data_IF_370979757003
#
_entry.id   IF_370979757003
#
_cell.length_a   1.000
_cell.length_b   1.000
_cell.length_c   1.000
_cell.angle_alpha   90.00
_cell.angle_beta   90.00
_cell.angle_gamma   90.00
#
_symmetry.space_group_name_H-M   'P 1'
#
loop_
_entity.id
_entity.type
_entity.pdbx_description
1 polymer ?
#
# COMPACT_ATOMS: atom_id res chain seq x y z
N UNK A 1 -19.55 -16.53 -4.15
CA UNK A 1 -19.01 -15.98 -5.20
C UNK A 1 -18.32 -14.82 -5.18
N UNK A 2 -17.24 -14.01 -4.78
CA UNK A 2 -17.07 -12.75 -4.39
C UNK A 2 -16.32 -12.35 -5.45
N UNK A 3 -16.57 -11.10 -6.48
CA UNK A 3 -16.53 -10.78 -7.83
C UNK A 3 -14.76 -9.92 -7.23
N UNK A 4 -13.89 -10.64 -7.65
CA UNK A 4 -12.49 -9.73 -7.29
C UNK A 4 -12.56 -8.05 -7.60
N UNK A 5 -12.70 -7.24 -7.49
CA UNK A 5 -12.23 -6.40 -8.55
C UNK A 5 -10.93 -6.07 -8.26
N UNK A 6 -10.60 -6.80 -9.64
CA UNK A 6 -9.25 -7.04 -10.54
C UNK A 6 -8.65 -5.14 -10.90
N UNK A 7 -7.89 -4.53 -10.49
CA UNK A 7 -7.39 -3.09 -10.66
C UNK A 7 -6.90 -3.47 -12.06
N UNK A 8 -8.14 -2.89 -13.43
CA UNK A 8 -7.22 -3.31 -14.47
C UNK A 8 -6.61 -1.97 -14.85
N UNK A 9 -5.21 -1.94 -14.75
CA UNK A 9 -4.63 -1.05 -15.83
C UNK A 9 -4.17 -1.51 -17.10
N UNK A 10 -4.75 -0.90 -17.69
CA UNK A 10 -4.46 -1.51 -19.27
C UNK A 10 -3.11 -1.01 -19.48
N UNK A 11 -2.54 -1.89 -20.12
CA UNK A 11 -0.62 -1.68 -20.78
C UNK A 11 0.04 -2.82 -20.35
N UNK A 12 1.34 -2.71 -20.83
CA UNK A 12 2.32 -3.80 -20.60
C UNK A 12 3.13 -3.22 -19.60
N UNK A 13 4.39 -4.08 -19.02
CA UNK A 13 4.37 -3.87 -17.26
C UNK A 13 5.44 -2.50 -17.95
N UNK A 14 6.03 -2.40 -18.74
CA UNK A 14 7.15 -1.71 -19.36
C UNK A 14 6.34 0.23 -19.13
N UNK A 15 5.20 0.10 -19.97
CA UNK A 15 4.20 0.90 -20.02
C UNK A 15 3.75 1.65 -18.73
N UNK A 16 3.44 0.80 -18.26
CA UNK A 16 3.07 0.95 -16.46
C UNK A 16 4.58 1.35 -15.91
N UNK A 17 5.59 1.26 -15.57
CA UNK A 17 6.97 1.83 -15.48
C UNK A 17 7.19 3.17 -16.08
N UNK A 18 6.98 3.15 -17.42
CA UNK A 18 7.01 4.94 -18.19
C UNK A 18 5.81 6.06 -17.05
N UNK A 19 4.73 5.58 -17.37
CA UNK A 19 3.24 5.87 -16.95
C UNK A 19 3.95 6.40 -15.18
N UNK A 20 4.01 5.87 -14.62
CA UNK A 20 4.60 5.59 -12.97
C UNK A 20 5.41 6.70 -12.83
N UNK A 21 6.97 6.42 -13.90
CA UNK A 21 7.74 7.46 -13.96
C UNK A 21 7.61 8.68 -14.09
N UNK A 22 6.53 9.33 -15.09
CA UNK A 22 6.72 10.31 -15.60
C UNK A 22 5.59 11.39 -14.73
N UNK A 23 4.54 10.53 -13.82
CA UNK A 23 3.95 11.16 -13.44
C UNK A 23 4.43 11.37 -11.92
N UNK A 24 5.85 10.72 -11.01
CA UNK A 24 6.61 11.15 -10.32
C UNK A 24 7.22 12.51 -10.91
N UNK A 25 7.59 12.60 -11.80
CA UNK A 25 8.86 13.84 -12.71
C UNK A 25 7.60 14.63 -12.68
N UNK A 26 6.46 14.64 -12.74
CA UNK A 26 5.60 15.96 -13.05
C UNK A 26 5.17 16.22 -11.44
N UNK A 27 5.21 15.12 -10.02
CA UNK A 27 4.82 15.96 -8.92
C UNK A 27 6.33 16.51 -8.63
N UNK A 28 7.52 15.92 -8.56
CA UNK A 28 8.94 16.42 -8.52
C UNK A 28 8.89 18.07 -9.28
N UNK A 29 8.01 18.29 -10.40
CA UNK A 29 8.19 19.65 -11.44
C UNK A 29 9.41 19.57 -12.22
N UNK A 30 9.93 18.05 -12.42
CA UNK A 30 10.59 18.38 -13.64
C UNK A 30 10.35 18.70 -14.69
N UNK A 31 10.67 19.36 -15.64
CA UNK A 31 10.61 20.01 -17.42
C UNK A 31 11.69 18.84 -18.10
N UNK A 32 10.87 18.45 -19.43
CA UNK A 32 11.54 17.66 -20.16
C UNK A 32 12.44 18.21 -20.23
N UNK A 33 14.02 17.42 -20.99
CA UNK A 33 13.72 15.90 -20.52
C UNK A 33 13.91 15.93 -19.04
N UNK A 34 12.97 15.02 -18.46
CA UNK A 34 12.90 14.81 -16.98
C UNK A 34 13.88 14.26 -16.38
N UNK A 35 14.95 14.47 -15.63
CA UNK A 35 15.75 13.39 -15.15
C UNK A 35 15.49 12.41 -14.54
N UNK A 36 14.48 12.36 -14.37
CA UNK A 36 13.91 10.91 -13.43
C UNK A 36 13.33 9.87 -14.27
N UNK A 37 12.64 10.52 -15.39
CA UNK A 37 12.16 9.88 -16.61
C UNK A 37 13.15 8.62 -16.95
N UNK A 38 14.32 9.98 -17.32
CA UNK A 38 15.77 9.02 -17.96
C UNK A 38 16.32 8.23 -17.03
N UNK A 39 16.38 7.77 -15.74
CA UNK A 39 17.07 7.97 -14.77
C UNK A 39 16.29 6.08 -15.02
N UNK A 40 15.06 6.22 -14.87
CA UNK A 40 13.74 4.79 -15.06
C UNK A 40 13.66 4.02 -16.50
N UNK A 41 14.33 4.70 -17.29
CA UNK A 41 14.18 4.26 -19.23
C UNK A 41 15.44 3.49 -18.96
N UNK A 42 16.46 4.28 -18.54
CA UNK A 42 18.04 3.14 -18.53
C UNK A 42 17.70 2.53 -17.57
N UNK A 43 17.23 2.28 -16.14
CA UNK A 43 17.35 1.20 -15.97
C UNK A 43 16.45 0.04 -16.27
N UNK A 44 15.40 0.58 -17.00
CA UNK A 44 14.63 -0.53 -17.82
C UNK A 44 15.13 -1.22 -18.94
N UNK A 45 16.44 -0.16 -19.16
CA UNK A 45 16.79 -0.86 -20.73
C UNK A 45 17.55 -1.91 -20.37
N UNK A 46 18.84 -1.63 -18.85
CA UNK A 46 19.80 -2.47 -18.40
C UNK A 46 18.76 -3.78 -17.63
N UNK A 47 17.44 -3.92 -17.57
CA UNK A 47 17.03 -4.78 -17.35
C UNK A 47 16.52 -5.19 -15.77
N UNK A 48 17.21 -3.42 -14.98
CA UNK A 48 17.06 -3.68 -13.52
C UNK A 48 16.34 -3.46 -12.82
N UNK A 49 14.55 -4.05 -13.12
CA UNK A 49 13.34 -3.89 -12.61
C UNK A 49 13.26 -3.95 -10.93
N UNK A 50 14.34 -4.97 -10.43
CA UNK A 50 14.44 -4.66 -8.70
C UNK A 50 14.59 -3.12 -8.14
N UNK A 51 15.46 -2.70 -8.68
CA UNK A 51 16.17 -1.56 -8.64
C UNK A 51 14.95 -0.63 -8.74
N UNK A 52 14.14 -0.58 -9.89
CA UNK A 52 13.00 0.26 -10.18
C UNK A 52 11.69 0.00 -9.11
N UNK A 53 11.69 -1.33 -8.75
CA UNK A 53 10.46 -1.31 -7.93
C UNK A 53 10.90 -1.27 -6.18
N UNK A 54 12.13 -0.89 -5.57
CA UNK A 54 13.11 -0.24 -4.81
C UNK A 54 12.82 1.53 -4.86
N UNK A 55 13.05 1.51 -5.98
CA UNK A 55 12.90 3.24 -6.07
C UNK A 55 11.18 3.84 -5.90
N UNK A 56 10.33 3.12 -6.84
CA UNK A 56 8.93 3.44 -6.73
C UNK A 56 8.83 3.55 -5.38
N UNK A 57 8.67 2.21 -4.47
CA UNK A 57 8.33 2.14 -3.20
C UNK A 57 9.22 3.38 -2.24
N UNK A 58 10.29 3.64 -2.16
CA UNK A 58 10.84 4.95 -1.60
C UNK A 58 10.09 5.84 -2.14
N UNK A 59 9.46 6.17 -3.16
CA UNK A 59 9.42 7.09 -3.98
C UNK A 59 7.68 7.67 -3.33
N UNK A 60 6.67 6.33 -3.26
CA UNK A 60 5.40 6.41 -2.91
C UNK A 60 4.99 7.67 -1.80
N UNK A 61 6.16 8.16 -1.26
CA UNK A 61 6.09 9.35 -0.22
C UNK A 61 5.76 10.88 -1.14
N UNK A 62 6.35 10.90 -2.03
CA UNK A 62 5.45 12.09 -3.26
C UNK A 62 4.42 11.58 -3.72
N UNK A 63 3.52 10.49 -3.34
CA UNK A 63 2.89 10.15 -4.06
C UNK A 63 1.29 10.66 -2.92
N UNK A 64 1.83 11.16 -1.66
CA UNK A 64 1.20 11.61 -0.85
C UNK A 64 0.40 13.05 -1.35
N UNK A 65 1.07 13.86 -1.70
CA UNK A 65 1.42 15.00 -2.42
C UNK A 65 -0.09 15.48 -3.56
N UNK A 66 -0.24 14.08 -4.12
CA UNK A 66 -1.20 14.39 -5.29
C UNK A 66 -2.44 14.35 -5.11
N UNK A 67 -3.03 15.57 -6.26
CA UNK A 67 -4.27 15.92 -6.08
C UNK A 67 -5.22 14.70 -5.20
N UNK A 68 -6.06 15.09 -4.89
CA UNK A 68 -7.41 14.20 -4.30
C UNK A 68 -7.69 13.28 -5.68
N UNK A 69 -8.27 13.86 -6.72
CA UNK A 69 -9.18 12.91 -8.02
C UNK A 69 -7.75 11.98 -8.67
N UNK A 70 -6.82 12.15 -7.79
CA UNK A 70 -5.24 11.37 -9.16
C UNK A 70 -4.60 10.25 -7.92
N UNK A 71 -5.13 10.74 -6.18
CA UNK A 71 -4.71 9.98 -5.28
C UNK A 71 -4.84 8.40 -5.63
N UNK A 72 -6.25 7.90 -5.65
CA UNK A 72 -6.14 6.44 -5.72
C UNK A 72 -5.51 5.78 -7.24
N UNK A 73 -5.52 6.42 -7.84
CA UNK A 73 -5.35 5.91 -9.41
C UNK A 73 -3.73 6.08 -9.36
N UNK A 74 -3.41 7.16 -8.68
CA UNK A 74 -1.30 6.66 -8.75
C UNK A 74 -0.96 5.88 -7.76
N UNK A 75 -1.71 5.09 -6.14
CA UNK A 75 -1.35 4.25 -5.69
C UNK A 75 -1.85 2.95 -6.45
N UNK A 76 -3.06 3.28 -7.14
CA UNK A 76 -3.70 1.63 -7.78
C UNK A 76 -2.23 1.36 -8.95
N UNK A 77 -2.00 2.07 -9.57
CA UNK A 77 -1.16 1.49 -10.75
C UNK A 77 0.39 1.41 -9.36
N UNK A 78 0.47 2.02 -8.98
CA UNK A 78 2.11 1.66 -8.04
C UNK A 78 1.75 -0.07 -7.92
N UNK A 79 0.99 -0.13 -6.78
CA UNK A 79 0.26 -1.69 -6.45
C UNK A 79 0.07 -2.79 -7.62
N UNK A 80 -0.07 -2.40 -9.03
CA UNK A 80 0.16 -3.65 -9.70
C UNK A 80 1.44 -3.79 -10.14
N UNK A 81 2.65 -2.12 -10.37
CA UNK A 81 3.71 -2.51 -10.55
C UNK A 81 4.14 -3.40 -9.49
N UNK A 82 4.48 -2.94 -8.59
CA UNK A 82 4.56 -3.70 -7.72
C UNK A 82 4.36 -5.00 -7.49
N UNK A 83 3.20 -5.79 -7.68
CA UNK A 83 2.83 -7.44 -7.53
C UNK A 83 3.48 -7.61 -8.92
N UNK A 84 4.02 -7.48 -9.90
CA UNK A 84 4.98 -7.91 -10.84
C UNK A 84 6.39 -7.92 -10.33
N UNK A 85 6.75 -7.98 -9.07
CA UNK A 85 8.13 -7.58 -8.18
C UNK A 85 8.41 -9.50 -8.22
N UNK A 86 9.58 -9.32 -7.60
CA UNK A 86 9.58 -11.11 -7.12
C UNK A 86 8.99 -11.69 -5.82
N UNK A 87 8.48 -12.65 -5.15
CA UNK A 87 7.83 -12.46 -4.30
C UNK A 87 8.81 -12.52 -2.81
N UNK A 88 10.16 -12.26 -2.90
CA UNK A 88 11.18 -12.26 -1.45
C UNK A 88 11.34 -11.03 -1.72
N UNK A 89 11.02 -10.04 -2.40
CA UNK A 89 10.86 -8.28 -2.41
C UNK A 89 9.59 -8.01 -1.90
N UNK A 90 8.76 -8.64 -2.35
CA UNK A 90 7.03 -8.09 -2.21
C UNK A 90 7.30 -7.73 -0.16
N UNK A 91 7.41 -8.06 0.71
CA UNK A 91 7.27 -7.42 2.22
C UNK A 91 8.17 -6.06 2.02
N UNK A 92 9.44 -6.19 1.92
CA UNK A 92 10.16 -4.90 1.92
C UNK A 92 9.77 -3.55 1.17
N UNK A 93 9.09 -4.05 0.08
CA UNK A 93 8.44 -3.21 -0.98
C UNK A 93 6.99 -2.76 -0.49
N UNK A 94 5.94 -3.76 0.33
CA UNK A 94 5.07 -3.44 1.03
C UNK A 94 5.17 -2.68 2.30
N UNK A 95 6.25 -2.77 2.94
CA UNK A 95 6.45 -1.87 4.39
C UNK A 95 7.23 -0.48 4.23
N UNK A 96 7.84 -0.48 2.60
CA UNK A 96 8.44 1.21 2.31
C UNK A 96 7.56 2.06 1.61
N UNK A 97 6.01 1.30 1.55
CA UNK A 97 5.07 1.95 0.71
C UNK A 97 3.74 2.38 1.84
N UNK A 98 3.66 0.81 3.20
CA UNK A 98 2.61 1.49 4.06
C UNK A 98 2.76 2.10 4.77
N UNK A 99 3.99 2.22 5.41
CA UNK A 99 4.45 3.48 6.13
C UNK A 99 4.86 4.48 6.28
N UNK A 100 4.64 5.28 5.22
CA UNK A 100 4.20 6.76 4.59
C UNK A 100 2.69 6.85 5.48
N UNK A 101 1.81 6.28 4.08
CA UNK A 101 0.43 5.97 4.46
C UNK A 101 -0.47 6.23 5.58
N UNK A 102 0.41 5.31 6.72
CA UNK A 102 -0.28 5.50 8.01
C UNK A 102 0.71 6.75 8.76
N UNK A 103 2.05 6.87 8.61
CA UNK A 103 2.86 8.25 9.26
C UNK A 103 2.60 9.62 8.98
N UNK A 104 2.59 9.75 7.90
CA UNK A 104 2.68 11.17 7.64
C UNK A 104 1.14 11.83 8.03
N UNK A 105 1.20 13.18 8.66
CA UNK A 105 0.20 13.83 9.05
C UNK A 105 -0.51 15.10 7.76
N UNK A 106 -1.81 14.03 7.06
CA UNK A 106 -2.50 14.75 5.92
C UNK A 106 -3.59 14.68 6.26
N UNK A 107 -4.70 15.92 5.59
CA UNK A 107 -5.94 15.59 5.64
C UNK A 107 -6.79 14.32 4.76
N UNK A 108 -5.69 13.46 4.53
CA UNK A 108 -6.39 12.38 3.33
C UNK A 108 -6.23 11.24 3.88
N UNK A 109 -7.12 10.95 4.86
CA UNK A 109 -7.31 9.59 5.88
C UNK A 109 -8.29 8.97 5.09
N UNK A 110 -9.41 9.63 4.35
CA UNK A 110 -10.00 8.26 3.51
C UNK A 110 -9.58 7.58 2.16
N UNK A 111 -8.92 8.42 2.03
CA UNK A 111 -8.06 8.62 0.43
C UNK A 111 -7.04 7.50 0.85
N UNK A 112 -6.29 7.85 2.06
CA UNK A 112 -5.47 6.52 2.59
C UNK A 112 -6.05 5.21 2.90
N UNK A 113 -7.15 5.12 3.06
CA UNK A 113 -7.25 3.62 3.80
C UNK A 113 -7.89 3.18 2.59
N UNK A 114 -8.63 4.13 1.79
CA UNK A 114 -9.10 3.30 0.71
C UNK A 114 -7.56 2.10 -0.15
N UNK A 115 -6.27 3.28 -0.47
CA UNK A 115 -5.02 2.60 -0.53
C UNK A 115 -4.92 1.73 -0.13
N UNK A 116 -5.14 1.51 1.09
CA UNK A 116 -4.76 0.41 1.98
C UNK A 116 -5.76 -1.20 2.09
N UNK A 117 -6.74 -0.28 1.82
CA UNK A 117 -7.92 -1.66 1.64
C UNK A 117 -7.53 -2.33 0.39
N UNK A 118 -7.62 -1.18 -0.67
CA UNK A 118 -7.10 -2.19 -1.98
C UNK A 118 -5.91 -2.73 -2.12
N UNK A 119 -4.79 -2.33 -1.20
CA UNK A 119 -3.49 -3.31 -1.58
C UNK A 119 -3.92 -4.24 -0.52
N UNK A 120 -4.31 -4.53 0.38
CA UNK A 120 -4.87 -5.78 1.59
C UNK A 120 -5.76 -6.76 0.33
N UNK A 121 -6.92 -6.56 -0.45
CA UNK A 121 -7.47 -7.08 -1.13
C UNK A 121 -6.52 -7.39 -2.37
N UNK A 122 -5.68 -6.54 -3.04
CA UNK A 122 -4.67 -7.36 -3.95
C UNK A 122 -3.87 -8.22 -4.23
N UNK A 123 -3.44 -8.60 -2.57
CA UNK A 123 -2.92 -9.47 -1.83
C UNK A 123 -3.32 -10.97 -1.73
N UNK A 124 -3.27 -12.08 -2.09
CA UNK A 124 -3.29 -13.75 -1.49
C UNK A 124 -3.99 -13.35 -0.55
N UNK A 125 -5.03 -14.05 -0.30
CA UNK A 125 -5.59 -14.57 0.88
C UNK A 125 -4.62 -15.43 1.74
N UNK A 126 -3.57 -15.93 1.80
CA UNK A 126 -3.51 -16.86 2.59
C UNK A 126 -1.48 -16.06 2.97
N UNK A 127 -1.53 -14.91 2.05
CA UNK A 127 -0.11 -14.23 2.34
C UNK A 127 -0.27 -13.64 3.84
N UNK A 128 0.70 -13.81 4.14
CA UNK A 128 1.22 -13.29 5.51
C UNK A 128 1.39 -11.77 5.73
N UNK A 129 1.39 -11.08 4.42
CA UNK A 129 1.81 -9.75 4.33
C UNK A 129 0.00 -8.54 4.26
N UNK A 130 -0.95 -9.68 4.46
CA UNK A 130 -2.01 -9.43 4.88
C UNK A 130 -2.23 -8.94 6.75
N UNK A 131 -1.56 -9.82 7.49
CA UNK A 131 -1.26 -9.38 8.30
C UNK A 131 -0.47 -7.78 9.07
N UNK A 132 0.50 -7.62 8.14
CA UNK A 132 0.84 -6.10 8.08
C UNK A 132 0.32 -5.05 7.56
N UNK A 133 -0.57 -5.35 6.19
CA UNK A 133 -1.33 -4.25 5.63
C UNK A 133 -2.21 -4.11 6.65
N UNK A 134 -2.76 -5.43 7.15
CA UNK A 134 -4.20 -4.67 8.35
C UNK A 134 -3.76 -4.20 9.39
N UNK A 135 -2.91 -4.58 10.06
CA UNK A 135 -2.22 -3.92 11.27
C UNK A 135 -2.06 -2.24 10.74
N UNK A 136 -1.69 -1.83 9.53
CA UNK A 136 -1.48 -0.21 9.19
C UNK A 136 -3.23 -0.26 9.02
N UNK A 137 -4.12 -0.59 8.36
CA UNK A 137 -5.56 -0.19 8.41
C UNK A 137 -6.19 0.58 9.68
N UNK A 138 -5.43 -0.73 10.73
CA UNK A 138 -5.92 -0.41 12.23
C UNK A 138 -5.57 0.55 12.78
N UNK A 139 -4.21 0.46 12.76
CA UNK A 139 -3.06 2.06 13.11
C UNK A 139 -3.62 3.00 12.70
N UNK A 140 -3.70 3.53 11.14
CA UNK A 140 -4.44 4.53 10.47
C UNK A 140 -5.72 5.15 11.08
N UNK A 141 -6.83 3.86 11.31
CA UNK A 141 -8.12 4.36 11.68
C UNK A 141 -8.11 4.68 13.20
N UNK A 142 -7.48 3.87 13.98
CA UNK A 142 -7.25 4.55 15.44
C UNK A 142 -6.30 5.85 15.43
N UNK A 143 -5.95 6.54 14.63
CA UNK A 143 -5.06 7.74 14.76
C UNK A 143 -6.10 8.76 14.38
N UNK A 144 -7.03 8.85 13.67
CA UNK A 144 -7.63 9.24 12.63
C UNK A 144 -9.58 9.43 13.66
N UNK A 145 -9.46 8.77 14.98
CA UNK A 145 -10.67 8.48 15.47
C UNK A 145 -11.89 7.38 15.02
N UNK A 146 -11.62 6.86 14.09
CA UNK A 146 -12.55 6.14 13.21
C UNK A 146 -12.18 4.59 13.36
N UNK A 147 -11.76 4.06 14.08
CA UNK A 147 -11.33 2.66 14.85
C UNK A 147 -12.96 2.15 14.67
N UNK A 148 -14.23 2.27 14.58
CA UNK A 148 -15.36 1.57 14.75
C UNK A 148 -15.26 1.14 13.21
N UNK A 149 -15.10 1.52 12.37
CA UNK A 149 -15.24 1.12 11.16
C UNK A 149 -14.48 -0.66 11.08
N UNK A 150 -13.44 -0.42 11.52
CA UNK A 150 -13.42 -1.93 12.28
C UNK A 150 -13.86 -2.65 12.74
N UNK A 151 -15.02 -2.62 13.61
CA UNK A 151 -15.78 -3.68 14.77
C UNK A 151 -16.37 -4.81 13.81
N UNK A 152 -17.05 -4.17 12.69
CA UNK A 152 -17.68 -5.23 11.94
C UNK A 152 -16.73 -6.43 11.25
N UNK A 153 -15.56 -6.04 11.07
CA UNK A 153 -14.83 -7.23 10.53
C UNK A 153 -14.08 -8.25 11.45
N UNK A 154 -14.11 -7.53 12.70
CA UNK A 154 -13.47 -8.49 13.78
C UNK A 154 -13.84 -10.08 13.52
N UNK A 155 -15.66 -9.80 13.16
CA UNK A 155 -15.94 -11.61 13.08
C UNK A 155 -15.15 -12.34 12.44
N UNK A 156 -14.55 -11.83 11.43
CA UNK A 156 -13.67 -13.08 10.78
C UNK A 156 -12.55 -12.93 11.35
N UNK A 157 -11.94 -12.17 11.94
CA UNK A 157 -10.44 -11.90 12.13
C UNK A 157 -9.81 -13.26 12.65
N UNK A 158 -10.41 -14.20 13.36
CA UNK A 158 -9.68 -15.77 13.72
C UNK A 158 -9.48 -16.55 12.43
N UNK A 159 -10.88 -16.42 11.21
CA UNK A 159 -10.36 -17.10 9.92
C UNK A 159 -9.34 -16.55 9.22
N UNK A 160 -9.20 -14.96 9.46
CA UNK A 160 -7.68 -14.06 8.55
C UNK A 160 -6.45 -15.07 9.16
N UNK A 161 -6.37 -14.73 10.55
CA UNK A 161 -5.09 -15.05 11.26
C UNK A 161 -4.81 -16.46 11.01
N UNK A 162 -6.03 -16.99 11.12
CA UNK A 162 -5.77 -19.09 10.31
C UNK A 162 -4.98 -18.63 8.89
N UNK A 163 -5.74 -17.47 8.15
CA UNK A 163 -5.37 -17.89 6.10
C UNK A 163 -3.86 -17.49 6.40
N UNK A 164 -3.47 -16.30 7.21
CA UNK A 164 -2.71 -15.82 6.77
C UNK A 164 -1.32 -16.64 7.14
N UNK A 165 -1.40 -17.75 8.17
CA UNK A 165 -0.41 -18.06 8.81
C UNK A 165 0.39 -17.92 9.75
N UNK A 166 0.26 -16.73 10.17
CA UNK A 166 1.11 -15.97 11.14
C UNK A 166 1.10 -16.75 12.31
N UNK A 167 2.08 -17.04 13.54
CA UNK A 167 2.49 -18.20 14.51
C UNK A 167 1.77 -17.09 15.28
N UNK A 168 1.77 -17.73 16.66
CA UNK A 168 0.91 -18.05 18.07
C UNK A 168 1.31 -16.33 18.65
N UNK A 169 2.81 -15.96 18.69
CA UNK A 169 3.10 -14.64 19.16
C UNK A 169 2.30 -13.34 18.47
N UNK A 170 2.77 -13.38 17.05
CA UNK A 170 2.04 -12.32 16.17
C UNK A 170 0.32 -12.44 16.40
N UNK A 171 -0.31 -13.46 16.55
CA UNK A 171 -1.92 -13.34 16.79
C UNK A 171 -2.07 -12.56 18.07
N UNK A 172 -1.45 -13.08 18.50
CA UNK A 172 -1.58 -12.75 20.55
C UNK A 172 -0.92 -11.10 20.34
N UNK A 173 -0.03 -10.57 19.39
CA UNK A 173 0.16 -9.45 19.33
C UNK A 173 -0.66 -8.15 19.11
N UNK A 174 -1.73 -9.23 17.96
CA UNK A 174 -2.33 -8.61 17.20
C UNK A 174 -3.78 -8.14 17.74
N UNK A 175 -4.26 -9.41 18.65
CA UNK A 175 -5.50 -9.00 19.55
C UNK A 175 -5.39 -8.17 21.10
N UNK A 176 -3.93 -7.84 21.48
CA UNK A 176 -3.49 -7.31 22.22
C UNK A 176 -3.81 -5.75 21.88
N UNK A 177 -2.58 -5.53 20.55
CA UNK A 177 -3.18 -4.10 20.34
C UNK A 177 -4.24 -3.66 19.51
N UNK A 178 -5.21 -4.79 19.13
CA UNK A 178 -6.59 -3.90 18.80
C UNK A 178 -7.27 -3.80 19.72
N UNK A 179 -7.01 -4.61 21.17
CA UNK A 179 -7.71 -4.24 22.61
C UNK A 179 -7.55 -3.04 23.03
N UNK A 180 -5.92 -2.22 22.72
CA UNK A 180 -5.63 -1.31 23.60
C UNK A 180 -6.18 -0.01 22.51
N UNK A 181 -6.50 -0.21 21.27
CA UNK A 181 -6.76 0.76 20.70
C UNK A 181 -8.51 1.13 20.39
N UNK A 182 -9.46 -0.18 20.92
CA UNK A 182 -10.69 -0.42 20.94
C UNK A 182 -10.80 0.77 22.24
N UNK A 183 -10.02 0.64 23.43
CA UNK A 183 -9.99 0.83 24.86
C UNK A 183 -9.85 2.28 24.47
N UNK A 184 -8.83 2.51 23.98
CA UNK A 184 -8.63 3.85 24.42
C UNK A 184 -9.05 4.81 23.39
N UNK A 185 -10.32 4.57 21.93
CA UNK A 185 -10.86 5.03 21.43
C UNK A 185 -12.35 5.09 22.63
N UNK A 186 -12.85 4.25 23.86
CA UNK A 186 -13.86 4.78 24.39
C UNK A 186 -13.60 5.53 25.55
N UNK A 187 -12.44 5.85 25.73
CA UNK A 187 -12.47 6.85 26.86
C UNK A 187 -12.32 8.17 26.23
N UNK A 188 -12.48 8.53 25.05
CA UNK A 188 -12.35 9.51 24.34
C UNK A 188 -13.17 10.43 24.41
#
# INVERSE_FOLDING_TARGET
>A
MTSFSTVFVDGTPDAQIEEHANYIARLKNETDPAPYVVEIQTLLAASKHSEIYAKFAQDSVLLLESPEKEFEGAFNLLIAILKSAPPDSLPSLVQSFVKPLVNEPNDKYFAKQKVLSNLYNSLAPTSSLRYDVFLAIVDAAARHDEIDVILPELQHLEGWVHEWGVGVEKERELYLNLSEKLIAAEEK
#
